data_IF_081374380673
#
_entry.id   IF_081374380673
#
_cell.length_a   1.000
_cell.length_b   1.000
_cell.length_c   1.000
_cell.angle_alpha   90.00
_cell.angle_beta   90.00
_cell.angle_gamma   90.00
#
_symmetry.space_group_name_H-M   'P 1'
#
loop_
_entity.id
_entity.type
_entity.pdbx_description
1 polymer ?
#
# COMPACT_ATOMS: atom_id res chain seq x y z
N UNK A 1 -16.20 6.77 -0.45
CA UNK A 1 -15.93 6.46 -1.29
C UNK A 1 -14.30 6.65 -0.94
N UNK A 2 -13.60 6.30 -1.07
CA UNK A 2 -11.82 6.76 -1.26
C UNK A 2 -11.10 6.60 -2.51
N UNK A 3 -10.87 7.73 -3.08
CA UNK A 3 -10.54 7.81 -4.38
C UNK A 3 -8.86 6.76 -4.48
N UNK A 4 -8.84 6.31 -5.64
CA UNK A 4 -7.94 5.17 -6.31
C UNK A 4 -6.64 5.75 -5.87
N UNK A 5 -6.40 7.23 -5.91
CA UNK A 5 -5.07 8.02 -5.95
C UNK A 5 -4.92 7.78 -4.41
N UNK A 6 -5.91 8.29 -3.54
CA UNK A 6 -5.40 8.44 -1.85
C UNK A 6 -5.66 6.65 -1.30
N UNK A 7 -6.06 6.12 -2.11
CA UNK A 7 -5.90 4.39 -1.65
C UNK A 7 -5.05 4.12 -1.71
N UNK A 8 -3.95 4.28 -3.02
CA UNK A 8 -2.65 4.36 -2.80
C UNK A 8 -1.59 4.92 -3.17
N UNK A 9 -1.84 6.18 -2.01
CA UNK A 9 -0.95 7.08 -2.05
C UNK A 9 -0.14 6.75 -0.83
N UNK A 10 1.86 6.14 -1.89
CA UNK A 10 2.53 5.67 -0.43
C UNK A 10 3.09 6.80 -0.04
N UNK A 11 2.93 7.94 0.16
CA UNK A 11 3.53 9.15 0.70
C UNK A 11 2.53 9.91 2.12
N UNK A 12 1.36 8.65 2.02
CA UNK A 12 0.48 9.03 3.37
C UNK A 12 1.18 9.16 4.88
N UNK A 13 0.95 10.19 5.75
CA UNK A 13 1.44 10.63 6.80
C UNK A 13 1.68 9.21 7.55
N UNK A 14 0.51 8.44 7.74
CA UNK A 14 0.46 7.29 8.59
C UNK A 14 0.63 5.98 7.84
N UNK A 15 1.52 6.20 6.98
CA UNK A 15 1.89 4.95 6.55
C UNK A 15 2.64 3.72 7.07
N UNK A 16 2.11 2.61 7.68
CA UNK A 16 2.66 1.44 8.25
C UNK A 16 4.71 1.61 7.75
N UNK A 17 5.20 1.49 8.97
CA UNK A 17 6.90 1.68 8.32
C UNK A 17 6.77 -0.30 7.73
N UNK A 18 6.06 -1.19 8.61
CA UNK A 18 6.38 -2.59 7.90
C UNK A 18 5.61 -2.70 6.42
N UNK A 19 4.91 -1.63 5.25
CA UNK A 19 4.68 -1.17 4.48
C UNK A 19 5.97 -1.33 3.05
N UNK A 20 6.07 -2.24 2.42
CA UNK A 20 6.92 -2.36 1.33
C UNK A 20 6.19 -2.06 -0.01
N UNK A 21 7.03 -1.74 -0.67
CA UNK A 21 6.55 -1.65 -2.37
C UNK A 21 7.67 -1.18 -3.42
N UNK A 22 7.07 -1.78 -4.55
CA UNK A 22 7.93 -1.38 -5.56
C UNK A 22 7.21 -1.00 -7.00
N UNK A 23 7.55 0.18 -7.50
CA UNK A 23 7.03 0.81 -8.00
C UNK A 23 7.92 0.61 -9.79
N UNK A 24 7.27 0.49 -10.58
CA UNK A 24 7.99 0.24 -11.85
C UNK A 24 8.37 1.34 -12.80
N UNK A 25 9.52 1.77 -13.24
CA UNK A 25 9.49 3.34 -13.95
C UNK A 25 8.87 2.64 -15.73
N UNK A 26 8.01 3.67 -15.83
CA UNK A 26 7.61 3.80 -17.47
C UNK A 26 8.49 4.32 -18.30
N UNK A 27 9.15 4.34 -19.32
CA UNK A 27 9.86 4.53 -20.06
C UNK A 27 9.31 5.31 -21.04
N UNK A 28 7.90 5.94 -21.03
CA UNK A 28 6.95 6.48 -21.92
C UNK A 28 6.06 7.94 -21.26
N UNK A 29 5.60 9.24 -21.77
CA UNK A 29 5.59 10.02 -21.59
C UNK A 29 3.87 9.83 -21.10
N UNK A 30 3.34 10.28 -20.18
CA UNK A 30 1.84 10.20 -19.53
C UNK A 30 0.77 10.78 -20.86
N UNK A 31 0.32 9.56 -20.88
CA UNK A 31 -1.17 9.78 -22.11
C UNK A 31 -2.21 10.19 -21.45
N UNK A 32 -3.26 11.21 -21.49
CA UNK A 32 -4.62 10.90 -20.54
C UNK A 32 -5.61 10.28 -21.27
N UNK A 33 -5.51 9.85 -22.35
CA UNK A 33 -6.43 8.73 -22.83
C UNK A 33 -6.05 7.30 -21.86
N UNK A 34 -4.91 7.26 -21.35
CA UNK A 34 -4.00 5.99 -20.91
C UNK A 34 -4.54 6.17 -19.81
N UNK A 35 -5.85 5.40 -18.83
CA UNK A 35 -5.06 5.16 -17.07
C UNK A 35 -3.93 4.88 -16.86
N UNK A 36 -3.62 5.26 -15.66
CA UNK A 36 -2.16 5.10 -14.87
C UNK A 36 -2.24 3.40 -14.48
N UNK A 37 -1.16 3.37 -14.81
CA UNK A 37 -1.12 1.35 -14.65
C UNK A 37 -0.75 1.99 -13.14
N UNK A 38 -1.76 1.27 -12.14
CA UNK A 38 -1.74 0.67 -10.63
C UNK A 38 -0.61 -0.30 -10.58
N UNK A 39 0.87 0.04 -10.87
CA UNK A 39 1.37 -1.12 -10.36
C UNK A 39 1.60 -1.49 -9.07
N UNK A 40 0.84 -1.34 -8.53
CA UNK A 40 0.78 -1.30 -6.92
C UNK A 40 0.82 -2.92 -6.07
N UNK A 41 2.35 -2.92 -6.60
CA UNK A 41 3.28 -4.29 -5.65
C UNK A 41 3.49 -3.78 -4.12
N UNK A 42 2.56 -4.18 -3.23
CA UNK A 42 2.62 -3.84 -2.41
C UNK A 42 2.60 -5.37 -1.46
N UNK A 43 3.71 -5.48 0.21
CA UNK A 43 3.98 -6.44 0.64
C UNK A 43 4.18 -6.17 1.93
N UNK A 44 3.47 -6.47 3.23
CA UNK A 44 4.16 -6.53 4.59
C UNK A 44 5.17 -7.08 4.58
N UNK A 45 6.80 -6.65 5.54
CA UNK A 45 7.74 -7.21 5.80
C UNK A 45 7.52 -8.41 6.61
N UNK A 46 6.53 -8.28 7.67
CA UNK A 46 6.03 -9.34 8.76
C UNK A 46 5.89 -10.59 7.84
N UNK A 47 4.75 -10.85 6.95
CA UNK A 47 4.48 -11.61 6.15
C UNK A 47 5.05 -12.21 5.09
N UNK A 48 5.58 -10.85 4.40
CA UNK A 48 6.38 -11.36 3.00
C UNK A 48 5.61 -11.70 2.08
N UNK A 49 3.75 -11.32 2.41
CA UNK A 49 2.70 -11.27 1.48
C UNK A 49 2.05 -10.50 1.42
N UNK A 50 1.11 -10.16 -0.25
CA UNK A 50 0.36 -8.81 0.03
C UNK A 50 -1.45 -8.76 1.30
N UNK A 51 -0.58 -9.55 2.21
CA UNK A 51 -1.70 -9.64 3.40
C UNK A 51 -0.46 -9.79 4.13
N UNK A 52 -1.84 -8.67 5.35
CA UNK A 52 -0.98 -8.49 6.67
C UNK A 52 -1.26 -9.43 7.71
N UNK A 53 -0.64 -9.58 8.69
CA UNK A 53 -0.98 -10.05 9.83
C UNK A 53 -2.27 -10.93 10.83
N UNK A 54 -3.26 -9.29 10.09
CA UNK A 54 -4.59 -9.26 10.31
C UNK A 54 -5.52 -10.00 9.45
N UNK A 55 -4.72 -10.43 8.41
CA UNK A 55 -5.26 -11.03 7.62
C UNK A 55 -5.57 -9.78 6.46
N UNK A 56 -6.02 -8.88 6.41
CA UNK A 56 -6.04 -7.70 5.78
C UNK A 56 -5.18 -6.69 4.46
N UNK A 57 -5.67 -7.15 3.22
CA UNK A 57 -4.41 -5.85 2.60
C UNK A 57 -3.62 -5.27 2.96
N UNK A 58 -1.99 -5.69 2.60
CA UNK A 58 -1.13 -4.42 2.50
C UNK A 58 -1.08 -3.11 1.41
N UNK A 59 -1.40 -2.40 1.61
CA UNK A 59 -1.75 -1.39 0.66
C UNK A 59 -1.87 -0.39 1.27
N UNK A 60 -1.01 1.19 0.89
CA UNK A 60 -1.28 1.78 1.13
C UNK A 60 -2.79 2.47 1.91
N UNK A 61 -3.98 2.25 1.45
CA UNK A 61 -4.83 3.33 2.05
C UNK A 61 -5.48 2.34 3.36
N UNK A 62 -4.93 0.89 3.71
CA UNK A 62 -5.27 -0.46 4.49
C UNK A 62 -4.33 -0.21 5.54
N UNK A 63 -3.22 0.10 5.11
CA UNK A 63 -1.75 0.50 6.29
C UNK A 63 -1.42 1.29 6.17
N UNK A 64 -2.43 2.82 6.38
CA UNK A 64 -2.62 3.99 6.93
C UNK A 64 -3.44 4.01 7.88
N UNK A 65 -4.26 3.03 8.56
CA UNK A 65 -5.01 3.29 10.04
C UNK A 65 -4.12 2.60 10.91
N UNK A 66 -4.01 3.91 11.60
CA UNK A 66 -3.47 3.18 13.00
C UNK A 66 -4.18 2.59 13.81
N UNK A 67 -5.85 2.11 13.84
CA UNK A 67 -6.42 1.32 14.31
C UNK A 67 -6.76 -0.13 14.29
N UNK A 68 -5.59 -0.63 13.19
CA UNK A 68 -4.99 -1.87 12.83
C UNK A 68 -3.47 -2.24 13.57
N UNK A 69 -3.85 -3.36 14.93
CA UNK A 69 -3.59 -3.75 16.01
C UNK A 69 -1.60 -4.32 15.12
N UNK A 70 -1.67 -4.59 14.06
CA UNK A 70 -0.09 -5.07 13.74
C UNK A 70 0.43 -3.87 13.31
N UNK A 71 0.02 -2.32 13.12
CA UNK A 71 0.70 -1.55 12.83
C UNK A 71 1.80 -1.18 13.29
N UNK A 72 3.21 -1.08 12.55
CA UNK A 72 4.46 -0.74 13.16
C UNK A 72 5.13 -2.04 14.06
N UNK A 73 4.29 -3.08 14.84
CA UNK A 73 4.07 -3.81 15.45
C UNK A 73 4.55 -5.72 14.44
N UNK A 74 3.91 -5.83 13.57
CA UNK A 74 3.71 -6.91 12.71
C UNK A 74 3.37 -8.16 13.66
N UNK A 75 2.36 -7.92 14.59
CA UNK A 75 1.26 -8.93 15.18
C UNK A 75 -0.52 -8.52 15.53
N UNK A 76 -1.05 -9.19 15.37
CA UNK A 76 -2.04 -9.25 15.22
C UNK A 76 -2.23 -9.79 17.22
N UNK A 77 -3.02 -9.51 17.93
CA UNK A 77 -3.98 -10.01 19.08
C UNK A 77 -4.68 -11.24 19.44
#
# INVERSE_FOLDING_TARGET
>A
MISEFDRFNTNHPNLCPALRWKGQFVLSQPDPTVPRSNDGLFWCIHTQTCIGPDGELAEPGNCSSKTRVCHNTGKCG
#
